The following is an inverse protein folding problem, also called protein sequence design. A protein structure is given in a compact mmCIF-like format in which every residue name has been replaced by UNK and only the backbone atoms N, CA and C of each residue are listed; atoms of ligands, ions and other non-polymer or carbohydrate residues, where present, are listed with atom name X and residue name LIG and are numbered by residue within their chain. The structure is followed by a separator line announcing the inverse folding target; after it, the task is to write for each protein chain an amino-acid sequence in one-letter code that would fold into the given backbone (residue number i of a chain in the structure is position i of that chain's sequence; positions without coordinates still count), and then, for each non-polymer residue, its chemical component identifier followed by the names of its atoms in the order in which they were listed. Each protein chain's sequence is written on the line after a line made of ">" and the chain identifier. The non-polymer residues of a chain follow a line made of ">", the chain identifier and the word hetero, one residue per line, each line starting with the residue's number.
data_IF_423167886564
#
_entry.id   IF_423167886564
#
_cell.length_a   1.000
_cell.length_b   1.000
_cell.length_c   1.000
_cell.angle_alpha   90.00
_cell.angle_beta   90.00
_cell.angle_gamma   90.00
#
_symmetry.space_group_name_H-M   'P 1'
#
loop_
_entity.id
_entity.type
_entity.pdbx_description
1 polymer ?
#
# COMPACT_ATOMS: atom_id res chain seq x y z
N UNK A 1 -31.81 -14.75 22.03
CA UNK A 1 -31.25 -13.34 22.04
C UNK A 1 -30.01 -13.40 21.14
N UNK A 2 -30.06 -12.98 19.72
CA UNK A 2 -28.83 -13.32 18.80
C UNK A 2 -27.43 -12.29 19.12
N UNK A 3 -26.77 -12.71 19.40
CA UNK A 3 -25.40 -12.41 19.50
C UNK A 3 -25.06 -10.95 18.33
N UNK A 4 -24.35 -10.33 18.63
CA UNK A 4 -23.94 -8.79 17.79
C UNK A 4 -23.58 -10.39 16.46
N UNK A 5 -23.86 -9.78 15.41
CA UNK A 5 -23.90 -10.30 14.19
C UNK A 5 -22.27 -9.66 13.57
N UNK A 6 -21.02 -10.55 13.94
CA UNK A 6 -19.78 -10.03 13.81
C UNK A 6 -19.37 -10.48 11.73
N UNK A 7 -20.54 -9.83 10.96
CA UNK A 7 -20.47 -9.70 9.66
C UNK A 7 -19.43 -8.83 8.95
N UNK A 8 -18.68 -9.60 8.44
CA UNK A 8 -17.42 -8.69 7.56
C UNK A 8 -18.34 -8.93 6.54
N UNK A 9 -18.58 -7.14 6.40
CA UNK A 9 -19.07 -6.67 4.39
C UNK A 9 -18.61 -6.20 3.99
N UNK A 10 -18.49 -6.56 2.53
CA UNK A 10 -17.55 -5.87 1.43
C UNK A 10 -18.63 -5.68 1.00
N UNK A 11 -18.04 -4.48 0.55
CA UNK A 11 -19.03 -3.61 -1.10
C UNK A 11 -17.78 -3.63 -2.05
N UNK A 12 -18.10 -3.50 -3.51
CA UNK A 12 -17.60 -3.44 -4.27
C UNK A 12 -17.94 -2.09 -5.58
N UNK A 13 -16.89 -1.47 -6.40
CA UNK A 13 -17.39 -0.61 -7.03
C UNK A 13 -17.75 -1.55 -8.43
N UNK A 14 -17.79 -0.94 -9.70
CA UNK A 14 -18.30 -1.35 -10.92
C UNK A 14 -17.03 -2.34 -11.77
N UNK A 15 -15.97 -1.98 -11.29
CA UNK A 15 -15.13 -2.22 -11.57
C UNK A 15 -14.42 -3.94 -11.05
N UNK A 16 -15.02 -3.55 -10.01
CA UNK A 16 -14.85 -5.39 -9.16
C UNK A 16 -13.84 -4.55 -7.84
N UNK A 17 -13.20 -3.55 -7.75
CA UNK A 17 -12.28 -3.06 -6.59
C UNK A 17 -13.15 -2.94 -5.31
N UNK A 18 -12.80 -3.28 -4.34
CA UNK A 18 -13.39 -3.44 -2.96
C UNK A 18 -13.16 -1.71 -2.59
N UNK A 19 -14.71 -1.17 -2.44
CA UNK A 19 -14.76 0.13 -1.73
C UNK A 19 -14.77 -0.04 -0.03
N UNK A 20 -15.50 -0.83 -0.02
CA UNK A 20 -15.69 -0.88 1.41
C UNK A 20 -15.26 -2.23 2.29
N UNK A 21 -14.38 -2.24 3.50
CA UNK A 21 -14.70 -3.37 3.88
C UNK A 21 -15.19 -2.98 5.77
N UNK A 22 -16.19 -3.77 6.34
CA UNK A 22 -17.00 -3.94 7.70
C UNK A 22 -16.66 -4.81 8.23
N UNK A 23 -16.10 -4.72 9.44
CA UNK A 23 -15.36 -5.37 10.51
C UNK A 23 -16.12 -5.39 11.75
N UNK A 24 -15.46 -6.33 13.09
CA UNK A 24 -16.29 -5.87 14.61
C UNK A 24 -15.39 -4.19 15.10
N UNK A 25 -14.68 -4.03 14.11
CA UNK A 25 -13.70 -3.24 14.38
C UNK A 25 -13.55 -1.78 14.12
N UNK A 26 -14.64 -1.77 12.89
CA UNK A 26 -15.40 -0.56 12.28
C UNK A 26 -15.11 -0.83 10.67
N UNK A 27 -15.01 0.12 10.06
CA UNK A 27 -14.98 0.30 8.49
C UNK A 27 -13.87 0.49 7.99
N UNK A 28 -13.47 0.31 6.90
CA UNK A 28 -12.29 1.11 6.11
C UNK A 28 -13.19 1.14 4.97
N UNK A 29 -12.52 2.58 4.07
CA UNK A 29 -13.16 2.61 2.74
C UNK A 29 -12.17 2.99 1.98
N UNK A 30 -11.99 2.19 0.85
CA UNK A 30 -11.00 2.37 0.24
C UNK A 30 -11.43 3.26 -1.37
N UNK A 31 -10.34 3.71 -2.33
CA UNK A 31 -10.75 4.47 -3.24
C UNK A 31 -9.16 4.38 -4.48
N UNK A 32 -9.84 4.47 -5.47
CA UNK A 32 -8.94 3.97 -6.81
C UNK A 32 -9.20 4.64 -7.90
N UNK A 33 -7.56 5.08 -8.16
CA UNK A 33 -7.62 5.78 -9.64
C UNK A 33 -8.62 5.10 -11.30
N UNK A 34 -8.38 5.73 -11.77
CA UNK A 34 -8.93 5.15 -13.34
C UNK A 34 -7.86 3.78 -13.98
N UNK A 35 -6.61 3.92 -13.42
CA UNK A 35 -6.05 2.41 -13.73
C UNK A 35 -6.19 1.31 -12.94
N UNK A 36 -7.65 1.76 -12.02
CA UNK A 36 -8.04 0.47 -10.91
C UNK A 36 -6.70 0.54 -9.98
N UNK A 37 -6.08 1.37 -9.42
CA UNK A 37 -4.73 1.10 -8.48
C UNK A 37 -5.32 1.80 -7.77
N UNK A 38 -4.94 1.78 -5.77
CA UNK A 38 -5.58 2.03 -4.88
C UNK A 38 -4.50 3.11 -4.40
N UNK A 39 -5.43 4.30 -4.51
CA UNK A 39 -4.71 5.65 -4.03
C UNK A 39 -5.43 5.86 -2.96
N UNK A 40 -6.18 5.73 -1.54
CA UNK A 40 -6.59 6.13 -0.84
C UNK A 40 -7.09 5.10 0.36
N UNK A 41 -7.00 4.62 1.53
CA UNK A 41 -7.64 3.91 2.20
C UNK A 41 -8.21 5.14 3.79
N UNK A 42 -9.01 4.81 3.96
CA UNK A 42 -9.53 5.61 5.20
C UNK A 42 -9.68 4.61 6.41
N UNK A 43 -9.17 3.94 7.17
CA UNK A 43 -9.55 3.75 8.79
C UNK A 43 -10.67 4.14 9.67
N UNK A 44 -10.84 3.10 10.34
CA UNK A 44 -11.90 3.83 11.19
C UNK A 44 -11.96 4.71 12.31
N UNK A 45 -10.55 4.31 12.08
CA UNK A 45 -9.69 5.58 13.93
C UNK A 45 -9.52 7.25 13.27
N UNK A 46 -9.99 7.21 11.69
CA UNK A 46 -9.86 8.17 10.77
C UNK A 46 -8.44 8.42 10.19
N UNK A 47 -7.56 7.61 10.51
CA UNK A 47 -6.35 7.38 9.97
C UNK A 47 -6.68 7.35 8.26
N UNK A 48 -6.19 7.89 7.57
CA UNK A 48 -5.90 8.23 5.93
C UNK A 48 -4.49 7.30 5.48
N UNK A 49 -4.17 6.59 4.74
CA UNK A 49 -3.36 6.18 4.16
C UNK A 49 -3.57 6.44 2.88
N UNK A 50 -2.42 7.34 2.06
CA UNK A 50 -2.32 7.81 0.95
C UNK A 50 -0.97 7.07 -0.37
N UNK A 51 -1.18 6.32 -1.96
CA UNK A 51 -0.51 5.55 -2.02
C UNK A 51 -0.31 7.11 -3.69
N UNK A 52 0.90 7.02 -4.00
CA UNK A 52 1.22 7.40 -5.30
C UNK A 52 1.85 6.24 -6.25
N UNK A 53 1.82 6.04 -7.74
CA UNK A 53 1.96 5.16 -8.18
C UNK A 53 3.34 6.13 -9.62
N UNK A 54 4.25 5.48 -10.29
CA UNK A 54 4.89 6.33 -10.93
C UNK A 54 4.19 5.52 -12.76
N UNK A 55 4.41 5.93 -13.88
CA UNK A 55 4.03 6.04 -14.90
C UNK A 55 3.75 4.40 -15.26
N UNK A 56 4.70 3.37 -14.70
CA UNK A 56 4.56 1.95 -15.10
C UNK A 56 3.64 1.25 -14.18
N UNK A 57 2.83 1.75 -13.32
CA UNK A 57 2.41 1.70 -12.31
C UNK A 57 2.89 0.80 -10.58
N UNK A 58 4.07 1.48 -10.68
CA UNK A 58 4.82 0.93 -9.30
C UNK A 58 4.58 1.66 -8.18
N UNK A 59 3.93 1.42 -6.93
CA UNK A 59 4.20 2.08 -5.93
C UNK A 59 5.47 2.89 -5.71
N UNK A 60 5.40 4.64 -5.72
CA UNK A 60 6.86 5.41 -5.37
C UNK A 60 6.56 6.22 -4.24
N UNK A 61 5.28 6.13 -3.03
CA UNK A 61 5.01 6.68 -2.40
C UNK A 61 3.96 6.11 -1.24
N UNK A 62 4.00 5.84 -0.28
CA UNK A 62 2.91 5.58 1.27
C UNK A 62 2.75 7.07 1.72
N UNK A 63 2.06 7.34 2.59
CA UNK A 63 2.23 8.52 3.28
C UNK A 63 0.65 8.50 4.21
N UNK A 64 0.58 8.87 5.66
CA UNK A 64 0.04 8.60 6.35
C UNK A 64 -0.80 9.86 6.72
N UNK A 65 -1.61 10.31 6.82
CA UNK A 65 -2.65 11.61 7.79
C UNK A 65 -1.69 12.83 7.07
N UNK A 66 -1.65 13.08 5.54
CA UNK A 66 -1.36 14.24 5.07
C UNK A 66 0.25 14.62 5.02
N UNK A 67 0.92 13.67 5.74
CA UNK A 67 2.63 13.33 5.79
C UNK A 67 3.09 13.52 6.92
N UNK A 68 2.19 13.17 8.29
CA UNK A 68 2.49 12.61 9.04
C UNK A 68 3.55 11.84 9.36
N UNK A 69 3.61 10.61 8.62
CA UNK A 69 4.56 9.90 8.17
C UNK A 69 4.60 9.43 6.53
N UNK A 70 5.29 9.16 6.05
CA UNK A 70 6.37 8.58 4.66
C UNK A 70 6.69 7.52 4.37
N UNK A 71 6.66 6.93 3.36
CA UNK A 71 7.88 6.04 2.91
C UNK A 71 7.64 6.35 1.35
N UNK A 72 9.09 6.17 0.73
CA UNK A 72 9.40 6.24 -0.61
C UNK A 72 10.30 5.06 -1.00
N UNK A 73 10.04 5.01 -2.83
CA UNK A 73 10.52 3.61 -2.83
C UNK A 73 11.20 3.96 -4.38
N UNK A 74 12.08 3.30 -4.51
CA UNK A 74 13.24 3.16 -5.96
C UNK A 74 13.49 2.03 -6.30
N UNK A 75 13.70 1.84 -7.55
CA UNK A 75 13.55 1.05 -8.56
C UNK A 75 14.56 1.00 -9.11
N UNK A 76 15.15 -0.78 -9.64
CA UNK A 76 15.84 -0.64 -10.66
C UNK A 76 14.95 -1.67 -11.54
N UNK A 77 14.73 -1.60 -12.92
CA UNK A 77 14.05 -2.37 -13.47
C UNK A 77 12.50 -2.77 -12.53
N UNK A 78 12.00 -3.75 -12.49
CA UNK A 78 11.11 -4.25 -11.55
C UNK A 78 11.40 -4.47 -10.00
N UNK A 79 12.15 -4.24 -9.49
CA UNK A 79 12.60 -4.25 -7.99
C UNK A 79 12.99 -3.21 -7.40
N UNK A 80 12.46 -3.33 -6.00
CA UNK A 80 12.43 -2.30 -5.24
C UNK A 80 14.36 -2.26 -4.50
N UNK A 81 14.74 -1.46 -4.29
CA UNK A 81 16.32 -1.10 -4.51
C UNK A 81 16.48 -0.29 -2.98
N UNK A 82 15.62 0.30 -2.96
CA UNK A 82 15.50 1.73 -1.67
C UNK A 82 13.90 1.87 -0.96
N UNK A 83 13.71 1.90 -0.22
CA UNK A 83 13.08 2.44 0.50
C UNK A 83 13.42 3.83 1.73
N UNK A 84 12.61 4.55 1.41
CA UNK A 84 13.09 5.89 2.93
C UNK A 84 12.38 5.84 3.39
N UNK A 85 11.98 6.00 4.79
CA UNK A 85 11.26 6.51 5.74
C UNK A 85 10.82 8.28 6.28
N UNK A 86 9.91 8.97 6.70
CA UNK A 86 9.85 9.88 6.97
C UNK A 86 11.20 10.39 8.86
N UNK A 87 10.95 8.96 8.94
CA UNK A 87 12.02 9.20 10.74
C UNK A 87 13.47 9.17 10.33
N UNK A 88 13.97 8.84 8.86
CA UNK A 88 15.57 9.07 8.01
C UNK A 88 15.89 7.31 7.91
N UNK A 89 14.70 6.65 8.38
CA UNK A 89 15.67 5.33 8.26
C UNK A 89 15.40 5.01 6.98
N UNK A 90 16.35 4.11 5.99
CA UNK A 90 16.66 4.01 4.27
C UNK A 90 16.80 2.22 4.96
N UNK A 91 16.26 1.69 3.82
CA UNK A 91 16.95 -0.08 3.86
C UNK A 91 16.98 0.39 2.04
N UNK A 92 18.02 -0.19 1.97
CA UNK A 92 18.80 -0.49 0.53
C UNK A 92 18.58 -1.97 0.62
N UNK A 93 18.32 -2.67 -0.69
CA UNK A 93 18.00 -4.04 -0.99
C UNK A 93 19.02 -4.16 -2.21
N UNK A 94 19.74 -5.56 -1.76
CA UNK A 94 20.85 -5.79 -2.84
C UNK A 94 20.54 -6.32 -3.74
N UNK A 95 19.77 -6.29 -4.54
CA UNK A 95 19.72 -7.51 -6.18
C UNK A 95 20.82 -8.38 -6.18
N UNK A 96 21.74 -9.33 -5.56
CA UNK A 96 22.22 -9.82 -5.72
C UNK A 96 22.65 -10.24 -7.19
N UNK A 97 23.75 -10.18 -7.71
CA UNK A 97 24.00 -10.79 -9.07
C UNK A 97 23.76 -12.43 -8.68
N UNK A 98 22.82 -12.90 -9.63
CA UNK A 98 22.76 -13.95 -9.40
C UNK A 98 24.14 -14.88 -10.51
N UNK A 99 25.18 -14.08 -10.62
CA UNK A 99 26.32 -14.91 -11.01
C UNK A 99 26.94 -15.91 -9.69
N UNK A 100 26.67 -17.09 -9.67
CA UNK A 100 27.69 -17.96 -9.69
C UNK A 100 28.53 -18.02 -10.17
N UNK A 101 30.21 -18.01 -10.31
CA UNK A 101 31.18 -19.09 -10.30
C UNK A 101 32.49 -18.31 -9.75
N UNK A 102 33.19 -18.88 -9.15
CA UNK A 102 34.40 -18.72 -8.15
C UNK A 102 35.62 -18.54 -9.49
N UNK A 103 36.59 -17.75 -10.03
CA UNK A 103 38.07 -18.54 -10.23
C UNK A 103 38.96 -17.33 -9.87
N UNK A 104 39.28 -17.29 -8.40
CA UNK A 104 40.70 -17.54 -8.29
C UNK A 104 40.80 -17.49 -6.31
#
# INVERSE_FOLDING_TARGET
>A
MVGPDRSNLLTYDLNGNRETQTSAVGTNVYSYDNENRLINVLLPDSTMIQYKYDALGRRVERNRNGGASWERYSYDGADVVKDVRSDGVTIEYGNGLGVDDKLW
#
